data_IF_275760742004
#
_entry.id   IF_275760742004
#
_cell.length_a   1.000
_cell.length_b   1.000
_cell.length_c   1.000
_cell.angle_alpha   90.00
_cell.angle_beta   90.00
_cell.angle_gamma   90.00
#
_symmetry.space_group_name_H-M   'P 1'
#
loop_
_entity.id
_entity.type
_entity.pdbx_description
1 polymer ?
#
# COMPACT_ATOMS: atom_id res chain seq x y z
N UNK A 1 16.50 10.83 -35.21
CA UNK A 1 16.47 9.98 -33.96
C UNK A 1 16.12 10.83 -33.03
N UNK A 2 14.88 10.61 -32.59
CA UNK A 2 14.84 11.92 -31.62
C UNK A 2 12.67 11.96 -31.50
N UNK A 3 12.51 10.37 -31.16
CA UNK A 3 10.93 10.36 -30.14
C UNK A 3 11.09 9.17 -29.28
N UNK A 4 11.91 8.32 -29.44
CA UNK A 4 12.71 6.79 -28.87
C UNK A 4 13.50 7.48 -27.87
N UNK A 5 14.32 8.18 -28.27
CA UNK A 5 15.62 8.56 -27.15
C UNK A 5 15.01 9.56 -25.99
N UNK A 6 14.25 10.46 -26.35
CA UNK A 6 13.00 11.46 -25.04
C UNK A 6 12.23 10.74 -24.73
N UNK A 7 12.13 9.65 -25.08
CA UNK A 7 11.17 8.51 -24.04
C UNK A 7 12.01 7.58 -23.33
N UNK A 8 13.06 7.22 -23.86
CA UNK A 8 14.17 6.63 -23.10
C UNK A 8 14.65 7.45 -22.06
N UNK A 9 15.16 8.84 -22.27
CA UNK A 9 15.61 9.53 -21.52
C UNK A 9 14.46 9.87 -20.32
N UNK A 10 13.34 10.12 -20.29
CA UNK A 10 12.35 10.41 -19.20
C UNK A 10 11.85 9.29 -18.77
N UNK A 11 12.06 7.86 -19.29
CA UNK A 11 11.98 6.74 -18.41
C UNK A 11 13.08 6.28 -17.65
N UNK A 12 14.43 6.63 -17.99
CA UNK A 12 15.39 6.74 -17.33
C UNK A 12 15.78 8.02 -15.84
N UNK A 13 14.83 9.00 -15.83
CA UNK A 13 14.78 9.72 -15.22
C UNK A 13 13.47 9.48 -14.09
N UNK A 14 12.82 9.48 -14.62
CA UNK A 14 11.71 7.86 -13.35
C UNK A 14 11.90 7.33 -12.66
N UNK A 15 12.80 6.68 -13.42
CA UNK A 15 13.00 5.26 -12.76
C UNK A 15 14.41 5.99 -11.64
N UNK A 16 15.45 6.56 -12.12
CA UNK A 16 16.32 6.95 -10.89
C UNK A 16 15.89 7.59 -9.98
N UNK A 17 14.64 8.41 -9.92
CA UNK A 17 14.03 8.70 -9.40
C UNK A 17 13.04 8.34 -8.11
N UNK A 18 12.62 6.79 -8.72
CA UNK A 18 12.24 5.79 -8.16
C UNK A 18 13.20 4.78 -6.94
N UNK A 19 14.59 4.54 -7.50
CA UNK A 19 15.41 4.30 -7.40
C UNK A 19 15.88 5.38 -6.22
N UNK A 20 16.41 5.91 -6.18
CA UNK A 20 16.71 7.37 -5.47
C UNK A 20 15.82 7.55 -4.29
N UNK A 21 14.58 7.21 -4.06
CA UNK A 21 13.12 7.19 -3.41
C UNK A 21 13.32 6.25 -2.12
N UNK A 22 13.68 5.32 -2.82
CA UNK A 22 13.36 3.95 -2.27
C UNK A 22 14.88 3.67 -1.44
N UNK A 23 15.92 3.80 -2.04
CA UNK A 23 17.51 3.93 -1.55
C UNK A 23 16.69 4.66 -0.08
N UNK A 24 16.69 5.89 0.06
CA UNK A 24 16.21 6.71 1.70
C UNK A 24 15.30 6.32 2.39
N UNK A 25 14.57 5.43 1.69
CA UNK A 25 13.61 4.66 2.36
C UNK A 25 14.51 3.70 3.41
N UNK A 26 15.16 3.25 2.74
CA UNK A 26 15.40 1.51 3.01
C UNK A 26 16.60 2.39 3.70
N UNK A 27 17.38 3.10 3.55
CA UNK A 27 18.13 3.33 4.26
C UNK A 27 17.65 4.20 5.98
N UNK A 28 16.63 4.97 5.69
CA UNK A 28 16.09 4.85 6.97
C UNK A 28 15.47 4.44 7.98
N UNK A 29 14.59 3.06 7.16
CA UNK A 29 14.24 1.70 7.60
C UNK A 29 14.56 0.51 8.35
N UNK A 30 15.68 0.70 7.48
CA UNK A 30 16.59 -0.61 7.71
C UNK A 30 17.88 -0.56 8.16
N UNK A 31 18.56 0.99 8.09
CA UNK A 31 19.77 1.38 8.90
C UNK A 31 21.23 0.72 8.00
N UNK A 32 21.04 0.49 7.22
CA UNK A 32 21.58 0.04 5.94
C UNK A 32 22.25 1.33 5.49
N UNK A 33 23.72 0.91 4.95
CA UNK A 33 24.51 2.17 4.27
C UNK A 33 24.15 2.29 2.83
N UNK A 34 24.03 3.78 2.53
CA UNK A 34 23.74 3.85 1.50
C UNK A 34 23.43 3.21 -0.12
N UNK A 35 25.15 2.60 -0.14
CA UNK A 35 25.26 1.87 -1.28
C UNK A 35 24.52 0.49 -1.05
N UNK A 36 24.21 -0.41 -0.38
CA UNK A 36 23.96 -1.48 0.07
C UNK A 36 22.10 -0.99 -0.39
N UNK A 37 21.24 0.34 -0.04
CA UNK A 37 20.15 0.69 0.44
C UNK A 37 20.11 0.98 -1.57
N UNK A 38 20.68 1.32 -2.47
CA UNK A 38 20.83 1.74 -3.26
C UNK A 38 20.47 0.31 -4.42
N UNK A 39 21.12 -0.74 -3.94
CA UNK A 39 21.34 -1.76 -4.34
C UNK A 39 19.87 -2.79 -3.77
N UNK A 40 19.49 -2.54 -2.94
CA UNK A 40 18.12 -3.39 -2.60
C UNK A 40 16.77 -2.38 -3.52
N UNK A 41 17.09 -1.24 -3.89
CA UNK A 41 16.33 -0.32 -4.22
C UNK A 41 16.42 -0.72 -5.57
N UNK A 42 17.05 -0.75 -6.45
CA UNK A 42 17.06 -1.97 -7.61
C UNK A 42 16.84 -3.16 -7.91
N UNK A 43 17.00 -3.84 -7.14
CA UNK A 43 16.26 -5.31 -6.86
C UNK A 43 15.20 -5.12 -6.76
N UNK A 44 14.95 -4.95 -5.92
CA UNK A 44 13.20 -4.53 -5.65
C UNK A 44 12.10 -4.20 -7.19
N UNK A 45 13.15 -3.13 -7.90
CA UNK A 45 12.55 -2.14 -8.99
C UNK A 45 12.26 -3.21 -10.33
N UNK A 46 13.80 -4.19 -10.36
CA UNK A 46 13.51 -5.38 -11.29
C UNK A 46 12.76 -6.26 -11.47
N UNK A 47 12.94 -6.77 -9.64
CA UNK A 47 11.45 -7.87 -9.38
C UNK A 47 10.14 -7.08 -9.92
N UNK A 48 9.84 -5.73 -9.65
CA UNK A 48 8.55 -5.09 -9.77
C UNK A 48 8.51 -5.48 -11.41
N UNK A 49 9.11 -4.97 -12.14
CA UNK A 49 9.46 -4.93 -13.60
C UNK A 49 9.05 -6.35 -13.95
N UNK A 50 9.77 -7.18 -13.58
CA UNK A 50 9.43 -8.68 -13.56
C UNK A 50 7.96 -9.07 -13.38
N UNK A 51 7.71 -8.73 -12.83
CA UNK A 51 6.34 -9.49 -12.23
C UNK A 51 4.94 -8.51 -12.75
N UNK A 52 5.13 -7.19 -13.39
CA UNK A 52 4.31 -6.62 -14.53
C UNK A 52 3.97 -7.41 -15.61
N UNK A 53 5.25 -7.61 -16.14
CA UNK A 53 5.46 -8.52 -17.53
C UNK A 53 4.49 -10.02 -17.48
N UNK A 54 5.47 -10.29 -16.50
CA UNK A 54 4.23 -11.81 -16.14
C UNK A 54 2.88 -11.78 -15.95
N UNK A 55 2.29 -10.79 -15.45
CA UNK A 55 0.95 -10.17 -15.22
C UNK A 55 0.31 -9.67 -16.50
N UNK A 56 1.30 -9.10 -17.23
CA UNK A 56 0.82 -8.56 -18.84
C UNK A 56 -0.21 -7.21 -17.98
N UNK A 57 0.10 -6.02 -17.12
CA UNK A 57 0.27 -5.56 -16.22
C UNK A 57 0.92 -4.09 -16.56
N UNK A 58 1.86 -4.67 -17.25
CA UNK A 58 3.01 -3.38 -18.08
C UNK A 58 2.34 -2.60 -18.81
N UNK A 59 1.83 -3.05 -19.68
CA UNK A 59 1.07 -1.41 -20.60
C UNK A 59 -0.45 -1.06 -19.97
N UNK A 60 -0.81 -1.53 -18.58
CA UNK A 60 -2.12 -0.25 -17.76
C UNK A 60 -1.96 0.95 -18.16
N UNK A 61 -2.78 1.71 -18.85
CA UNK A 61 -2.80 2.61 -19.48
C UNK A 61 -2.67 3.62 -17.75
N UNK A 62 -2.42 4.88 -17.38
CA UNK A 62 -2.33 6.01 -16.59
C UNK A 62 -3.86 6.85 -16.19
N UNK A 63 -4.92 6.43 -16.99
CA UNK A 63 -6.27 6.68 -16.65
C UNK A 63 -7.23 5.52 -16.00
N UNK A 64 -6.35 4.42 -15.99
CA UNK A 64 -7.17 3.22 -15.70
C UNK A 64 -8.53 3.36 -14.48
N UNK A 65 -8.14 4.60 -13.50
CA UNK A 65 -9.46 4.35 -12.87
C UNK A 65 -10.42 5.38 -13.13
N UNK A 66 -10.17 6.11 -13.88
CA UNK A 66 -11.32 6.79 -15.19
C UNK A 66 -11.95 5.75 -15.93
N UNK A 67 -11.33 4.89 -16.76
CA UNK A 67 -11.71 3.45 -17.14
C UNK A 67 -13.10 3.31 -16.21
N UNK A 68 -12.49 2.48 -15.42
CA UNK A 68 -12.87 1.71 -14.52
C UNK A 68 -14.38 2.68 -14.07
N UNK A 69 -14.59 3.56 -13.29
CA UNK A 69 -15.52 3.84 -13.37
C UNK A 69 -16.78 4.74 -14.35
N UNK A 70 -15.75 4.73 -15.18
CA UNK A 70 -16.84 5.00 -16.87
C UNK A 70 -17.67 3.60 -17.34
N UNK A 71 -16.77 2.64 -16.95
CA UNK A 71 -17.23 1.21 -17.81
C UNK A 71 -18.36 0.61 -16.23
N UNK A 72 -18.09 1.32 -15.04
CA UNK A 72 -19.15 0.85 -13.97
C UNK A 72 -20.74 0.61 -14.14
N UNK A 73 -20.69 1.80 -15.32
CA UNK A 73 -22.45 2.13 -16.07
C UNK A 73 -22.86 0.83 -16.95
N UNK A 74 -21.92 0.42 -17.31
CA UNK A 74 -22.10 -1.07 -18.59
C UNK A 74 -21.44 -2.32 -17.88
N UNK A 75 -20.77 -2.61 -17.31
CA UNK A 75 -20.03 -3.66 -16.64
C UNK A 75 -20.27 -4.31 -15.47
N UNK A 76 -21.64 -5.25 -15.65
CA UNK A 76 -21.81 -5.63 -14.36
C UNK A 76 -20.65 -5.94 -13.06
N UNK A 77 -19.98 -6.59 -13.59
CA UNK A 77 -18.66 -7.17 -12.49
C UNK A 77 -17.73 -6.12 -12.20
N UNK A 78 -17.35 -5.00 -12.44
CA UNK A 78 -16.91 -3.55 -12.43
C UNK A 78 -17.64 -3.05 -11.35
N UNK A 79 -19.25 -2.98 -11.61
CA UNK A 79 -20.49 -2.33 -10.43
C UNK A 79 -20.43 -2.94 -9.54
N UNK A 80 -20.42 -4.40 -9.78
CA UNK A 80 -20.15 -5.08 -8.21
C UNK A 80 -19.18 -5.02 -7.76
N UNK A 81 -17.72 -5.22 -8.39
CA UNK A 81 -16.39 -4.85 -7.52
C UNK A 81 -16.34 -3.69 -7.15
N UNK A 82 -16.77 -2.86 -8.03
CA UNK A 82 -16.74 -1.30 -7.44
C UNK A 82 -17.63 -0.84 -5.83
N UNK A 83 -18.72 -1.21 -5.66
CA UNK A 83 -19.81 -1.36 -4.75
C UNK A 83 -19.00 -2.09 -3.93
N UNK A 84 -18.51 -3.14 -3.64
CA UNK A 84 -18.05 -3.96 -2.88
C UNK A 84 -16.34 -2.90 -1.84
N UNK A 85 -16.34 -2.82 -2.61
CA UNK A 85 -15.01 -1.27 -2.40
C UNK A 85 -15.73 -0.29 -1.70
N UNK A 86 -17.23 0.43 -2.14
CA UNK A 86 -17.50 1.75 -2.07
C UNK A 86 -18.18 0.87 -0.20
N UNK A 87 -18.53 -0.28 0.24
CA UNK A 87 -18.96 -0.44 1.60
C UNK A 87 -17.84 -0.26 2.60
N UNK A 88 -16.25 -0.55 1.58
CA UNK A 88 -15.28 -0.12 2.83
C UNK A 88 -14.92 1.30 3.03
N UNK A 89 -15.67 1.85 2.30
CA UNK A 89 -15.76 3.81 2.54
C UNK A 89 -14.46 4.03 1.55
N UNK A 90 -14.70 3.35 0.48
CA UNK A 90 -13.48 3.84 -0.42
C UNK A 90 -14.61 4.89 -0.91
N UNK A 91 -13.59 6.31 -1.79
CA UNK A 91 -14.34 7.07 -3.11
C UNK A 91 -14.22 6.92 -4.29
N UNK A 92 -14.46 7.56 -5.48
CA UNK A 92 -14.13 7.47 -6.39
C UNK A 92 -12.84 8.28 -6.51
N UNK A 93 -12.46 9.20 -5.72
CA UNK A 93 -10.99 9.56 -5.66
C UNK A 93 -10.07 8.86 -5.36
N UNK A 94 -10.28 7.99 -4.40
CA UNK A 94 -9.62 6.64 -4.19
C UNK A 94 -9.24 6.01 -5.05
N UNK A 95 -10.33 5.58 -5.66
CA UNK A 95 -9.91 4.64 -6.91
C UNK A 95 -9.65 5.68 -7.78
N UNK A 96 -9.64 6.48 -8.18
CA UNK A 96 -8.40 7.03 -9.13
C UNK A 96 -7.35 7.27 -8.68
N UNK A 97 -7.07 7.33 -7.82
CA UNK A 97 -5.50 7.79 -7.28
C UNK A 97 -4.68 6.75 -7.30
N UNK A 98 -5.59 5.23 -6.58
CA UNK A 98 -4.65 3.91 -7.07
C UNK A 98 -4.55 3.66 -8.21
N UNK A 99 -5.84 3.40 -8.65
CA UNK A 99 -5.56 3.09 -10.27
C UNK A 99 -4.83 3.89 -11.31
N UNK A 100 -4.97 5.23 -10.89
CA UNK A 100 -4.10 5.84 -12.21
C UNK A 100 -2.64 6.04 -11.72
N UNK A 101 -2.17 5.24 -10.62
CA UNK A 101 -0.67 5.06 -10.20
C UNK A 101 -0.21 5.00 -11.46
N UNK A 102 1.12 4.36 -12.29
CA UNK A 102 1.94 3.57 -12.70
C UNK A 102 1.87 2.31 -11.93
N UNK A 103 1.81 1.61 -12.73
CA UNK A 103 1.90 0.20 -12.35
C UNK A 103 2.34 -0.47 -11.40
N UNK A 104 3.74 0.00 -11.73
CA UNK A 104 5.53 -0.07 -11.23
C UNK A 104 4.66 0.56 -9.73
N UNK A 105 4.55 1.56 -9.73
CA UNK A 105 4.11 2.24 -8.11
C UNK A 105 3.46 1.61 -7.50
N UNK A 106 2.30 1.19 -7.81
CA UNK A 106 1.59 0.28 -7.11
C UNK A 106 2.23 -1.10 -7.05
N UNK A 107 3.14 -1.91 -7.48
CA UNK A 107 3.17 -2.59 -7.11
C UNK A 107 4.79 -2.46 -6.27
N UNK A 108 5.47 -1.60 -6.55
CA UNK A 108 6.17 -0.95 -5.52
C UNK A 108 6.13 -1.49 -3.90
N UNK A 109 4.52 -0.33 -4.21
CA UNK A 109 3.94 0.10 -2.99
C UNK A 109 3.41 -1.33 -1.90
N UNK A 110 2.97 -1.76 -2.84
CA UNK A 110 2.51 -3.42 -2.07
C UNK A 110 4.01 -4.33 -1.83
N UNK A 111 5.02 -4.48 -2.28
CA UNK A 111 6.25 -4.83 -2.36
C UNK A 111 6.54 -4.44 -0.70
N UNK A 112 6.94 -2.78 -0.48
CA UNK A 112 7.57 -2.46 0.81
C UNK A 112 6.37 -2.57 1.89
N UNK A 113 5.05 -2.60 1.76
CA UNK A 113 4.34 -2.79 3.17
C UNK A 113 4.43 -4.44 3.03
N UNK A 114 4.93 -5.17 2.25
CA UNK A 114 5.23 -7.10 2.22
C UNK A 114 6.59 -6.77 3.13
N UNK A 115 7.81 -6.15 2.72
CA UNK A 115 9.07 -6.07 3.50
C UNK A 115 9.14 -5.37 4.85
N UNK A 116 7.78 -4.20 5.12
CA UNK A 116 7.41 -3.95 6.43
C UNK A 116 6.88 -5.10 7.41
N UNK A 117 5.54 -5.84 6.69
CA UNK A 117 5.41 -6.90 7.56
C UNK A 117 6.25 -8.03 7.71
N UNK A 118 6.96 -8.45 6.61
CA UNK A 118 8.16 -9.04 7.39
C UNK A 118 9.10 -9.04 8.20
N UNK A 119 10.32 -7.62 8.11
CA UNK A 119 10.45 -7.01 9.06
C UNK A 119 10.06 -6.78 10.57
N UNK A 120 8.54 -7.07 10.33
CA UNK A 120 8.03 -6.83 11.80
C UNK A 120 8.25 -8.40 12.63
N UNK A 121 7.67 -9.40 11.32
CA UNK A 121 7.54 -10.54 12.03
C UNK A 121 8.89 -11.15 12.49
N UNK A 122 10.00 -10.77 11.55
CA UNK A 122 11.59 -11.35 12.18
C UNK A 122 11.73 -10.74 13.00
N UNK A 123 11.82 -9.67 13.51
CA UNK A 123 11.71 -9.06 15.07
C UNK A 123 11.01 -9.51 16.40
N UNK A 124 10.06 -9.91 16.11
CA UNK A 124 8.92 -10.59 16.94
C UNK A 124 10.24 -12.18 17.00
N UNK A 125 10.22 -12.76 15.86
CA UNK A 125 10.68 -13.55 16.22
C UNK A 125 11.99 -13.70 17.16
N UNK A 126 13.14 -12.99 16.85
CA UNK A 126 14.31 -12.83 17.50
C UNK A 126 13.69 -12.36 18.93
N UNK A 127 12.59 -11.52 19.30
CA UNK A 127 12.34 -11.43 21.11
C UNK A 127 11.60 -12.96 21.36
N UNK A 128 11.52 -13.72 20.70
CA UNK A 128 10.79 -15.09 21.18
C UNK A 128 9.54 -15.30 21.13
N UNK A 129 8.91 -14.25 20.13
CA UNK A 129 7.73 -14.45 19.33
C UNK A 129 7.48 -15.10 18.98
N UNK A 130 6.11 -16.30 19.38
CA UNK A 130 5.59 -17.51 18.17
C UNK A 130 5.08 -16.57 17.05
N UNK A 131 5.02 -16.88 16.11
CA UNK A 131 4.25 -16.36 14.47
C UNK A 131 2.96 -15.94 14.90
N UNK A 132 2.12 -17.05 15.86
CA UNK A 132 0.55 -16.16 16.00
C UNK A 132 1.12 -14.70 16.90
N UNK A 133 1.94 -14.69 17.46
CA UNK A 133 1.95 -13.60 18.36
C UNK A 133 2.55 -12.26 17.48
N UNK A 134 3.67 -12.64 16.96
CA UNK A 134 4.23 -11.65 15.90
C UNK A 134 3.29 -11.10 14.81
N UNK A 135 2.16 -12.14 14.04
CA UNK A 135 1.21 -11.66 13.45
C UNK A 135 -0.07 -10.86 14.44
N UNK A 136 -0.66 -10.82 15.49
CA UNK A 136 -1.23 -10.36 16.00
C UNK A 136 -0.33 -8.89 16.49
N UNK A 137 0.19 -8.51 16.98
CA UNK A 137 1.31 -7.40 17.44
C UNK A 137 1.39 -6.64 15.68
N UNK A 138 1.43 -7.70 14.66
CA UNK A 138 1.35 -6.90 13.37
C UNK A 138 0.38 -6.13 12.66
N UNK A 139 -0.94 -6.81 13.14
CA UNK A 139 -2.54 -6.46 12.94
C UNK A 139 -2.60 -5.22 13.89
N UNK A 140 -2.03 -5.12 15.11
CA UNK A 140 -2.76 -4.37 16.19
C UNK A 140 -1.98 -2.55 15.79
N UNK A 141 -0.26 -3.21 15.36
CA UNK A 141 0.11 -1.71 15.38
C UNK A 141 0.19 -0.68 13.49
N UNK A 142 -0.45 -1.65 12.81
CA UNK A 142 -0.22 -1.78 11.43
C UNK A 142 -1.15 -1.94 10.52
N UNK A 143 -1.84 -1.13 9.45
CA UNK A 143 -2.60 -1.07 8.89
C UNK A 143 -2.43 -2.59 7.80
N UNK A 144 -3.24 -3.06 7.34
CA UNK A 144 -3.35 -4.29 6.79
C UNK A 144 -4.13 -4.30 5.23
N UNK A 145 -3.60 -4.38 4.30
CA UNK A 145 -4.09 -4.33 3.06
C UNK A 145 -4.56 -5.16 2.32
N UNK A 146 -5.17 -5.38 1.52
CA UNK A 146 -5.69 -6.85 0.77
C UNK A 146 -7.11 -6.98 0.02
N UNK A 147 -7.53 -7.97 -0.37
CA UNK A 147 -8.94 -8.24 -0.44
C UNK A 147 -9.88 -8.50 1.21
N UNK A 148 -10.57 -7.25 1.21
CA UNK A 148 -11.50 -7.32 2.22
C UNK A 148 -12.16 -8.57 2.63
N UNK A 149 -12.77 -9.17 1.51
CA UNK A 149 -13.72 -10.35 1.41
C UNK A 149 -12.66 -11.30 1.93
N UNK A 150 -11.75 -11.49 1.83
CA UNK A 150 -10.71 -12.62 2.46
C UNK A 150 -10.55 -12.98 3.79
N UNK A 151 -11.84 -13.68 4.48
CA UNK A 151 -12.05 -13.35 6.07
C UNK A 151 -11.20 -14.65 6.30
N UNK A 152 -10.22 -15.26 5.88
CA UNK A 152 -9.49 -16.71 6.23
C UNK A 152 -8.79 -16.48 7.68
N UNK A 153 -8.26 -15.11 7.61
CA UNK A 153 -7.03 -15.04 9.63
C UNK A 153 -8.22 -13.93 10.10
N UNK A 154 -9.02 -13.18 9.54
CA UNK A 154 -9.97 -12.17 10.34
C UNK A 154 -11.30 -11.64 9.87
N UNK A 155 -11.60 -11.01 10.58
CA UNK A 155 -13.62 -10.70 10.41
C UNK A 155 -14.00 -9.42 10.92
N UNK A 156 -15.48 -9.28 10.53
CA UNK A 156 -15.27 -7.78 10.73
C UNK A 156 -14.57 -6.79 10.43
N UNK A 157 -14.55 -6.03 11.14
CA UNK A 157 -13.63 -4.67 11.55
C UNK A 157 -12.13 -5.09 11.52
N UNK A 158 -11.86 -6.40 11.12
CA UNK A 158 -10.43 -6.58 11.65
C UNK A 158 -10.02 -6.74 10.48
N UNK A 159 -10.51 -7.50 9.15
CA UNK A 159 -10.38 -7.38 7.54
C UNK A 159 -9.44 -6.91 6.84
N UNK A 160 -8.67 -6.99 5.91
CA UNK A 160 -7.97 -5.88 5.50
C UNK A 160 -8.66 -5.27 4.73
N UNK A 161 -8.08 -3.95 4.81
CA UNK A 161 -8.27 -2.97 3.82
C UNK A 161 -8.43 -2.82 2.08
N UNK A 162 -9.06 -2.46 1.72
CA UNK A 162 -8.42 -2.09 0.32
C UNK A 162 -7.42 -0.98 -0.13
N UNK A 163 -6.45 -1.21 -0.82
CA UNK A 163 -4.87 -0.24 -1.64
C UNK A 163 -5.48 0.64 -1.86
N UNK A 164 -6.78 0.93 -2.55
CA UNK A 164 -7.15 2.57 -2.70
C UNK A 164 -7.57 3.44 -1.47
N UNK A 165 -7.96 2.83 -0.72
CA UNK A 165 -7.44 3.65 0.63
C UNK A 165 -6.20 3.96 1.17
N UNK A 166 -5.05 3.73 1.04
CA UNK A 166 -3.46 3.69 1.20
C UNK A 166 -3.50 5.72 1.32
N UNK A 167 -3.57 6.36 0.68
CA UNK A 167 -3.27 7.22 0.58
C UNK A 167 -4.08 8.42 2.18
N UNK A 168 -5.42 8.17 2.18
CA UNK A 168 -6.00 8.80 3.69
C UNK A 168 -5.70 7.87 4.23
N UNK A 169 -5.40 7.01 4.55
CA UNK A 169 -5.14 6.15 6.01
C UNK A 169 -3.37 6.84 6.23
N UNK A 170 -2.30 6.68 5.01
CA UNK A 170 -1.36 7.08 5.40
C UNK A 170 -1.62 8.73 5.97
N UNK A 171 -2.24 9.64 5.62
CA UNK A 171 -2.36 11.03 5.55
C UNK A 171 -3.05 11.04 6.82
N UNK A 172 -4.21 9.76 7.48
CA UNK A 172 -4.60 10.15 8.70
C UNK A 172 -3.55 9.70 9.97
N UNK A 173 -2.62 8.58 9.36
CA UNK A 173 -1.39 8.25 10.67
C UNK A 173 -0.58 9.24 10.60
N UNK A 174 0.15 10.13 9.57
CA UNK A 174 0.99 11.31 9.87
C UNK A 174 0.23 12.16 10.41
N UNK A 175 -1.19 12.71 10.65
CA UNK A 175 -1.81 13.10 11.17
C UNK A 175 -1.81 13.33 12.44
N UNK A 176 -2.05 11.96 12.59
CA UNK A 176 -2.60 11.53 14.78
C UNK A 176 -1.10 11.54 15.00
N UNK A 177 -0.06 11.17 14.56
CA UNK A 177 1.54 10.91 14.85
C UNK A 177 1.50 12.60 15.49
N UNK A 178 1.97 13.41 14.53
CA UNK A 178 1.39 14.84 14.55
C UNK A 178 1.22 15.82 15.80
N UNK A 179 -0.11 15.37 15.47
CA UNK A 179 -1.16 16.35 16.34
C UNK A 179 -1.21 15.96 17.99
N UNK A 180 -1.56 14.19 17.87
CA UNK A 180 -1.94 13.88 19.04
C UNK A 180 -1.41 12.37 19.67
N UNK A 181 -0.48 12.27 19.58
CA UNK A 181 0.23 10.98 19.49
C UNK A 181 0.02 10.10 20.93
N UNK A 182 -0.08 10.36 22.04
CA UNK A 182 -0.59 9.96 22.86
C UNK A 182 -1.96 9.18 23.15
N UNK A 183 -3.21 10.26 22.68
CA UNK A 183 -4.02 10.32 22.59
C UNK A 183 -4.37 8.77 21.47
N UNK A 184 -3.69 9.19 20.25
CA UNK A 184 -3.43 8.06 19.06
C UNK A 184 -2.95 6.52 19.52
N UNK A 185 -1.81 6.84 20.40
CA UNK A 185 -1.43 5.38 20.94
C UNK A 185 -2.45 4.70 21.88
N UNK A 186 -3.04 5.49 22.72
CA UNK A 186 -4.28 4.81 23.46
C UNK A 186 -5.57 4.18 22.79
N UNK A 187 -5.72 4.76 21.76
CA UNK A 187 -6.98 4.79 20.39
C UNK A 187 -6.75 3.14 20.23
N UNK A 188 -5.05 2.99 19.36
CA UNK A 188 -4.45 2.07 19.13
C UNK A 188 -4.94 0.75 19.80
N UNK A 189 -4.33 1.07 21.31
CA UNK A 189 -4.57 -0.01 22.37
C UNK A 189 -5.98 -0.68 22.56
N UNK A 190 -6.69 0.70 22.53
CA UNK A 190 -8.43 -0.09 22.58
C UNK A 190 -9.11 -0.75 21.67
N UNK A 191 -8.32 -0.56 20.37
CA UNK A 191 -9.19 -1.07 18.95
C UNK A 191 -8.69 -2.87 18.89
N UNK A 192 -8.98 -3.61 18.20
CA UNK A 192 -9.33 -4.78 18.17
C UNK A 192 -8.06 -4.96 17.09
N UNK A 193 -7.82 -4.10 16.14
CA UNK A 193 -6.76 -4.03 15.06
C UNK A 193 -6.90 -2.64 14.63
N UNK A 194 -5.57 -2.38 13.98
CA UNK A 194 -5.49 -0.71 13.64
C UNK A 194 -6.42 -1.06 12.29
N UNK A 195 -6.26 -1.56 11.58
CA UNK A 195 -8.04 -2.04 10.35
C UNK A 195 -8.76 -1.64 10.90
N UNK A 196 -10.07 -2.05 12.63
CA UNK A 196 -10.65 -1.42 13.10
C UNK A 196 -10.59 0.20 13.58
N UNK A 197 -9.30 0.51 14.28
CA UNK A 197 -9.24 1.90 14.26
C UNK A 197 -9.66 2.70 13.23
N UNK A 198 -8.75 2.24 11.91
CA UNK A 198 -9.54 2.99 10.99
C UNK A 198 -10.68 3.07 10.21
N UNK A 199 -11.55 2.05 10.30
CA UNK A 199 -12.88 2.15 9.65
C UNK A 199 -13.91 2.41 11.14
N UNK A 200 -13.42 2.68 12.16
CA UNK A 200 -14.17 3.77 13.00
C UNK A 200 -13.66 5.29 12.94
N UNK A 201 -12.29 5.22 11.95
CA UNK A 201 -12.13 6.93 11.74
C UNK A 201 -12.84 7.31 10.79
N UNK A 202 -13.05 6.28 9.39
CA UNK A 202 -14.09 6.22 8.38
C UNK A 202 -15.43 7.26 8.67
N UNK A 203 -15.80 5.82 9.70
CA UNK A 203 -17.30 6.06 9.92
C UNK A 203 -17.57 7.27 11.01
N UNK A 204 -16.49 7.73 11.51
CA UNK A 204 -17.05 9.09 12.30
C UNK A 204 -16.37 10.31 11.59
N UNK A 205 -15.75 10.45 10.53
CA UNK A 205 -15.06 11.41 9.42
C UNK A 205 -14.16 12.04 9.58
N UNK A 206 -13.14 10.95 10.41
CA UNK A 206 -11.60 11.42 10.73
C UNK A 206 -10.65 11.05 9.23
N UNK A 207 -11.00 10.25 8.60
CA UNK A 207 -10.43 9.77 7.76
C UNK A 207 -11.25 9.75 6.21
#
# INVERSE_FOLDING_TARGET
>A
MGFLSDLFLKQSDYERQLEATHARMFESMMGIPASEALRTARDMIHDAKEELKRSKADGMAQDSGDQLLQRESTDPLIKEQLARKRQEGVTDADIRWWWNLPAIERVLIEKVDGLQRYTICLKGSGEGHTPGQAAAALRKLHPMYGDPADTSETTGDDRPLPYELKDRVDSYIQKRFQNDPLIYKKEIANSSTFNALVRRGMRSGQI
#
